data_IF_453058143013
#
_entry.id   IF_453058143013
#
_cell.length_a   1.000
_cell.length_b   1.000
_cell.length_c   1.000
_cell.angle_alpha   90.00
_cell.angle_beta   90.00
_cell.angle_gamma   90.00
#
_symmetry.space_group_name_H-M   'P 1'
#
loop_
_entity.id
_entity.type
_entity.pdbx_description
1 polymer ?
#
# COMPACT_ATOMS: atom_id res chain seq x y z
N UNK A 1 -8.04 35.57 8.59
CA UNK A 1 -7.74 36.00 7.25
C UNK A 1 -7.16 35.54 6.14
N UNK A 2 -6.74 33.85 6.69
CA UNK A 2 -6.06 33.35 5.11
C UNK A 2 -7.04 32.72 4.28
N UNK A 3 -7.96 32.86 4.68
CA UNK A 3 -8.99 31.81 4.22
C UNK A 3 -9.84 32.12 2.66
N UNK A 4 -9.46 33.50 2.30
CA UNK A 4 -9.95 34.07 1.37
C UNK A 4 -9.08 34.19 0.14
N UNK A 5 -7.49 34.45 0.53
CA UNK A 5 -6.50 34.82 -0.29
C UNK A 5 -6.12 33.50 -1.36
N UNK A 6 -5.94 33.55 -2.82
CA UNK A 6 -5.33 32.38 -3.61
C UNK A 6 -3.96 32.83 -3.16
N UNK A 7 -3.67 31.21 -3.52
CA UNK A 7 -2.14 31.22 -3.61
C UNK A 7 -1.53 30.25 -4.47
N UNK A 8 -0.20 30.56 -4.76
CA UNK A 8 0.48 29.85 -5.62
C UNK A 8 1.20 28.76 -5.00
N UNK A 9 1.21 27.70 -5.35
CA UNK A 9 1.91 26.31 -4.84
C UNK A 9 3.71 26.66 -4.08
N UNK A 10 4.23 27.79 -4.96
CA UNK A 10 5.43 28.34 -4.91
C UNK A 10 5.36 28.95 -3.24
N UNK A 11 4.19 29.62 -3.20
CA UNK A 11 4.24 30.55 -1.99
C UNK A 11 4.22 29.51 -0.36
N UNK A 12 3.55 28.24 -1.04
CA UNK A 12 3.40 27.18 0.49
C UNK A 12 4.48 26.47 0.70
N UNK A 13 5.33 26.38 -0.40
CA UNK A 13 6.28 25.54 -0.53
C UNK A 13 7.38 26.35 0.06
N UNK A 14 7.75 27.39 0.07
CA UNK A 14 8.31 27.86 1.00
C UNK A 14 8.31 28.53 2.48
N UNK A 15 6.51 28.56 2.24
CA UNK A 15 6.60 28.85 3.77
C UNK A 15 6.57 27.12 4.95
N UNK A 16 6.23 26.28 4.17
CA UNK A 16 6.06 24.81 4.86
C UNK A 16 7.51 24.64 4.75
N UNK A 17 8.65 25.15 4.07
CA UNK A 17 9.60 24.35 4.10
C UNK A 17 10.13 23.37 3.31
N UNK A 18 8.90 23.15 2.26
CA UNK A 18 8.72 21.85 1.63
C UNK A 18 9.14 21.88 -0.02
N UNK A 19 10.14 20.83 -0.76
CA UNK A 19 10.16 20.94 -2.07
C UNK A 19 8.69 21.11 -3.29
N UNK A 20 9.13 21.97 -4.03
CA UNK A 20 8.00 22.79 -4.57
C UNK A 20 7.32 21.30 -5.17
N UNK A 21 7.73 20.44 -5.69
CA UNK A 21 6.96 18.67 -6.19
C UNK A 21 6.53 18.10 -4.63
N UNK A 22 6.54 18.26 -3.67
CA UNK A 22 6.12 18.09 -2.74
C UNK A 22 4.45 18.59 -2.11
N UNK A 23 5.36 19.63 -2.40
CA UNK A 23 4.04 21.07 -2.04
C UNK A 23 2.62 21.26 -2.92
N UNK A 24 3.15 20.61 -4.24
CA UNK A 24 1.89 20.49 -5.48
C UNK A 24 1.50 19.41 -5.29
N UNK A 25 1.75 18.26 -4.42
CA UNK A 25 1.52 16.67 -3.77
C UNK A 25 0.19 16.66 -2.88
N UNK A 26 0.91 17.35 -2.11
CA UNK A 26 -0.40 17.62 -0.79
C UNK A 26 -1.40 19.11 -1.35
N UNK A 27 -1.22 19.83 -2.08
CA UNK A 27 -2.64 20.66 -2.75
C UNK A 27 -3.42 20.25 -3.39
N UNK A 28 -2.36 19.66 -4.10
CA UNK A 28 -3.76 18.12 -4.70
C UNK A 28 -4.30 17.16 -4.29
N UNK A 29 -3.66 16.20 -3.27
CA UNK A 29 -4.65 15.92 -2.04
C UNK A 29 -5.85 16.64 -1.53
N UNK A 30 -5.34 17.86 -0.76
CA UNK A 30 -6.38 18.83 -0.04
C UNK A 30 -7.56 19.41 -1.49
N UNK A 31 -7.43 19.29 -2.79
CA UNK A 31 -8.39 19.61 -3.86
C UNK A 31 -9.00 18.68 -3.64
N UNK A 32 -8.65 17.20 -3.50
CA UNK A 32 -9.05 15.98 -3.81
C UNK A 32 -10.09 15.93 -2.55
N UNK A 33 -9.93 16.12 -1.34
CA UNK A 33 -10.40 16.19 -0.32
C UNK A 33 -11.72 16.97 -0.10
N UNK A 34 -12.04 18.03 -0.82
CA UNK A 34 -12.01 19.20 -1.05
C UNK A 34 -12.26 20.52 -0.16
N UNK A 35 -11.27 20.87 0.26
CA UNK A 35 -10.17 21.63 1.41
C UNK A 35 -9.37 22.34 0.87
N UNK A 36 -9.32 22.23 -0.30
CA UNK A 36 -8.64 23.60 -1.47
C UNK A 36 -9.64 23.44 -2.70
N UNK A 37 -9.67 24.53 -3.43
CA UNK A 37 -10.50 24.91 -4.48
C UNK A 37 -9.57 25.55 -5.58
N UNK A 38 -9.09 24.99 -6.85
CA UNK A 38 -8.56 25.34 -7.77
C UNK A 38 -8.84 26.70 -8.38
N UNK A 39 -8.50 27.95 -8.42
CA UNK A 39 -9.56 29.13 -9.06
C UNK A 39 -8.64 29.22 -10.32
N UNK A 40 -9.80 29.27 -11.27
CA UNK A 40 -9.27 29.85 -13.19
C UNK A 40 -8.78 31.15 -12.86
N UNK A 41 -7.44 31.48 -13.34
CA UNK A 41 -7.18 32.61 -13.68
C UNK A 41 -5.72 32.20 -14.93
N UNK A 42 -5.23 33.38 -15.89
CA UNK A 42 -4.88 33.81 -16.83
C UNK A 42 -2.98 33.28 -16.19
N UNK A 43 -2.43 31.99 -16.16
CA UNK A 43 -1.10 31.81 -16.24
C UNK A 43 -1.14 30.90 -15.24
N UNK A 44 -0.67 30.70 -13.88
CA UNK A 44 -0.27 29.90 -13.12
C UNK A 44 -1.28 29.53 -12.37
N UNK A 45 -1.75 27.82 -11.77
CA UNK A 45 -2.63 27.73 -11.00
C UNK A 45 -2.67 28.38 -9.49
N UNK A 46 -3.72 28.75 -9.21
CA UNK A 46 -4.02 29.25 -7.92
C UNK A 46 -4.88 28.82 -7.11
N UNK A 47 -4.64 28.65 -6.49
CA UNK A 47 -5.29 27.40 -4.70
C UNK A 47 -5.89 28.42 -3.54
N UNK A 48 -7.28 28.54 -2.94
CA UNK A 48 -8.15 28.88 -2.56
C UNK A 48 -8.67 27.61 -1.02
N UNK A 49 -8.22 28.14 0.22
CA UNK A 49 -8.45 27.20 1.08
C UNK A 49 -9.74 27.29 1.38
N UNK A 50 -10.65 26.08 1.45
CA UNK A 50 -11.88 26.57 2.09
C UNK A 50 -11.97 26.57 3.47
N UNK A 51 -13.01 27.85 3.94
CA UNK A 51 -13.53 28.08 5.23
C UNK A 51 -13.15 26.61 6.12
N UNK A 52 -12.39 26.76 7.36
CA UNK A 52 -12.49 26.19 8.58
C UNK A 52 -13.23 25.60 8.39
N UNK A 53 -15.06 25.79 8.63
CA UNK A 53 -16.01 25.79 9.20
C UNK A 53 -16.80 24.84 8.03
N UNK A 54 -16.51 25.19 7.02
CA UNK A 54 -16.82 24.10 5.92
C UNK A 54 -16.08 22.84 5.33
N UNK A 55 -14.59 23.53 5.86
CA UNK A 55 -13.52 21.84 5.95
C UNK A 55 -14.05 20.97 6.33
N UNK A 56 -14.08 21.80 7.55
CA UNK A 56 -14.65 20.35 8.85
C UNK A 56 -16.37 19.56 8.70
N UNK A 57 -17.10 20.45 8.41
CA UNK A 57 -18.37 20.16 7.67
C UNK A 57 -18.20 18.99 6.58
N UNK A 58 -17.24 19.19 5.58
CA UNK A 58 -17.01 18.40 4.63
C UNK A 58 -16.04 17.08 4.83
N UNK A 59 -15.26 17.23 5.78
CA UNK A 59 -14.56 15.83 6.08
C UNK A 59 -14.82 15.10 7.04
N UNK A 60 -16.25 15.50 8.17
CA UNK A 60 -17.90 15.11 8.64
C UNK A 60 -18.16 14.05 7.95
N UNK A 61 -18.80 15.13 6.40
CA UNK A 61 -19.93 13.98 5.67
C UNK A 61 -18.80 13.03 4.61
N UNK A 62 -17.83 13.14 4.56
CA UNK A 62 -16.72 12.54 4.06
C UNK A 62 -16.77 10.74 4.67
N UNK A 63 -16.43 11.17 6.42
CA UNK A 63 -16.03 10.29 6.94
C UNK A 63 -17.47 9.61 6.99
N UNK A 64 -18.12 10.34 7.22
CA UNK A 64 -20.16 9.44 7.56
C UNK A 64 -20.37 8.75 6.37
N UNK A 65 -20.01 9.27 5.23
CA UNK A 65 -20.22 8.77 3.56
C UNK A 65 -19.44 6.72 3.43
N UNK A 66 -17.86 7.43 4.07
CA UNK A 66 -17.57 6.11 4.55
C UNK A 66 -17.54 5.18 4.74
N UNK A 67 -17.91 5.10 6.63
CA UNK A 67 -18.51 4.49 6.98
C UNK A 67 -19.88 3.88 6.53
N UNK A 68 -20.86 4.51 6.27
CA UNK A 68 -21.67 3.96 5.03
C UNK A 68 -21.39 3.12 3.62
N UNK A 69 -20.70 3.42 3.02
CA UNK A 69 -20.11 2.50 2.02
C UNK A 69 -19.26 1.24 2.61
N UNK A 70 -18.71 1.22 4.06
CA UNK A 70 -18.15 0.54 4.50
C UNK A 70 -19.41 -0.59 5.41
N UNK A 71 -20.53 -0.17 5.99
CA UNK A 71 -21.56 -0.51 6.69
C UNK A 71 -22.38 -1.40 5.45
N UNK A 72 -22.66 -1.02 4.12
CA UNK A 72 -23.04 -1.23 3.16
C UNK A 72 -22.07 -2.96 2.57
N UNK A 73 -20.92 -2.66 2.48
CA UNK A 73 -20.42 -3.67 1.94
C UNK A 73 -20.39 -5.40 3.25
N UNK A 74 -20.35 -4.78 4.37
CA UNK A 74 -20.27 -5.38 5.33
C UNK A 74 -21.94 -6.12 5.09
N UNK A 75 -22.67 -5.27 5.33
CA UNK A 75 -23.98 -6.24 5.28
C UNK A 75 -24.15 -7.14 3.93
N UNK A 76 -23.36 -6.39 2.93
CA UNK A 76 -23.42 -7.52 1.47
C UNK A 76 -22.56 -8.51 1.61
N UNK A 77 -21.62 -8.55 2.70
CA UNK A 77 -20.62 -9.77 2.61
C UNK A 77 -21.24 -10.58 3.45
N UNK A 78 -21.90 -10.36 4.74
CA UNK A 78 -23.03 -11.33 5.22
C UNK A 78 -23.95 -11.59 4.68
N UNK A 79 -25.09 -11.05 3.64
CA UNK A 79 -25.88 -11.79 2.82
C UNK A 79 -24.99 -12.81 1.85
N UNK A 80 -23.89 -12.54 1.40
CA UNK A 80 -23.57 -13.61 1.09
C UNK A 80 -23.25 -14.57 1.18
N UNK A 81 -22.51 -14.65 2.58
CA UNK A 81 -21.81 -15.70 3.83
C UNK A 81 -23.06 -16.38 3.67
N UNK A 82 -24.47 -15.82 4.53
CA UNK A 82 -25.36 -16.76 4.28
C UNK A 82 -26.15 -17.28 3.76
N UNK A 83 -26.22 -16.40 2.45
CA UNK A 83 -26.40 -17.62 1.11
C UNK A 83 -25.27 -18.90 0.36
N UNK A 84 -24.02 -18.43 1.34
CA UNK A 84 -23.21 -19.88 0.76
C UNK A 84 -23.95 -20.95 1.76
N UNK A 85 -23.79 -20.25 3.69
CA UNK A 85 -23.77 -21.10 4.37
C UNK A 85 -25.04 -21.80 4.34
N UNK A 86 -25.05 -23.11 3.58
CA UNK A 86 -25.92 -24.07 4.03
C UNK A 86 -25.63 -24.40 5.23
N UNK A 87 -26.76 -25.40 5.68
CA UNK A 87 -26.81 -25.67 7.16
C UNK A 87 -25.56 -26.05 7.49
N UNK A 88 -24.52 -25.57 8.40
CA UNK A 88 -23.33 -25.69 9.17
C UNK A 88 -23.88 -26.96 9.97
N UNK A 89 -22.45 -27.71 10.16
CA UNK A 89 -22.84 -28.90 11.23
C UNK A 89 -21.85 -27.80 12.28
N UNK A 90 -22.41 -27.35 13.55
CA UNK A 90 -21.43 -26.69 14.25
C UNK A 90 -21.92 -25.60 15.20
N UNK A 91 -23.19 -26.34 15.95
CA UNK A 91 -23.55 -24.82 16.84
C UNK A 91 -22.29 -24.69 17.85
N UNK A 92 -22.10 -22.63 17.73
CA UNK A 92 -21.15 -22.37 18.94
C UNK A 92 -20.05 -21.29 18.67
N UNK A 93 -19.78 -20.92 17.45
CA UNK A 93 -19.13 -20.39 16.46
C UNK A 93 -19.97 -18.94 15.67
N UNK A 94 -19.49 -18.02 15.92
CA UNK A 94 -20.47 -17.10 14.84
C UNK A 94 -19.07 -16.99 13.79
N UNK A 95 -19.99 -17.12 12.64
CA UNK A 95 -18.67 -16.78 11.36
C UNK A 95 -18.09 -15.58 11.37
N UNK A 96 -18.65 -14.97 12.05
CA UNK A 96 -18.26 -13.21 11.67
C UNK A 96 -18.24 -12.76 13.49
N UNK A 97 -17.09 -12.28 13.39
CA UNK A 97 -17.34 -11.21 14.91
C UNK A 97 -16.25 -10.01 14.56
N UNK A 98 -16.94 -8.97 14.98
CA UNK A 98 -16.19 -7.45 14.77
C UNK A 98 -15.18 -7.35 16.21
N UNK A 99 -13.90 -7.29 16.20
CA UNK A 99 -13.15 -6.82 17.00
C UNK A 99 -12.98 -5.42 16.94
N UNK A 100 -13.29 -4.64 17.95
CA UNK A 100 -13.16 -2.83 18.33
C UNK A 100 -12.32 -2.16 19.13
N UNK A 101 -11.36 -3.66 19.53
CA UNK A 101 -10.38 -2.55 20.09
C UNK A 101 -9.01 -3.63 19.79
N UNK A 102 -8.08 -2.55 19.90
CA UNK A 102 -6.84 -3.23 19.48
C UNK A 102 -6.70 -4.29 20.59
N UNK A 103 -6.33 -4.03 21.89
CA UNK A 103 -5.70 -5.34 22.96
C UNK A 103 -6.48 -6.70 22.15
N UNK A 104 -7.91 -6.35 21.61
CA UNK A 104 -9.01 -7.61 21.37
C UNK A 104 -8.81 -8.51 20.13
N UNK A 105 -8.08 -7.42 19.14
CA UNK A 105 -7.67 -8.03 17.88
C UNK A 105 -6.17 -8.70 18.00
N UNK A 106 -5.20 -7.96 18.91
CA UNK A 106 -3.64 -9.10 19.40
C UNK A 106 -3.62 -9.97 20.11
N UNK A 107 -4.71 -9.92 20.97
CA UNK A 107 -5.35 -11.27 21.73
C UNK A 107 -5.65 -12.71 20.45
N UNK A 108 -6.49 -12.11 19.51
CA UNK A 108 -7.35 -13.05 18.88
C UNK A 108 -5.71 -13.79 17.73
N UNK A 109 -5.57 -12.59 17.53
CA UNK A 109 -4.05 -12.98 16.54
C UNK A 109 -3.12 -13.39 16.87
N UNK A 110 -2.43 -13.11 18.25
CA UNK A 110 -1.49 -14.73 18.98
C UNK A 110 -2.17 -15.81 18.92
N UNK A 111 -3.46 -15.76 19.08
CA UNK A 111 -4.30 -17.63 19.76
C UNK A 111 -4.38 -18.01 18.52
N UNK A 112 -4.61 -17.35 17.05
CA UNK A 112 -4.86 -17.67 15.93
C UNK A 112 -3.53 -18.49 15.40
N UNK A 113 -2.22 -17.64 15.29
CA UNK A 113 -1.11 -17.54 15.07
C UNK A 113 -0.69 -19.06 15.22
N UNK A 114 -0.97 -19.15 17.05
CA UNK A 114 -0.39 -20.67 17.68
C UNK A 114 -1.25 -21.73 17.48
N UNK A 115 -2.24 -21.41 17.05
CA UNK A 115 -2.86 -22.55 16.54
C UNK A 115 -2.70 -23.07 15.01
N UNK A 116 -2.06 -22.22 14.41
CA UNK A 116 -1.72 -22.41 13.17
C UNK A 116 -0.67 -23.88 12.38
N UNK A 117 -1.41 -24.63 11.42
CA UNK A 117 -0.44 -25.57 11.19
C UNK A 117 -0.07 -25.81 9.78
N UNK A 118 -0.49 -24.88 8.89
CA UNK A 118 -0.14 -24.89 7.80
C UNK A 118 0.76 -23.56 7.35
N UNK A 119 0.08 -22.62 7.36
CA UNK A 119 0.69 -21.64 7.10
C UNK A 119 -0.37 -20.15 7.59
N UNK A 120 0.61 -19.36 7.60
CA UNK A 120 0.17 -17.95 8.00
C UNK A 120 0.64 -16.64 7.08
N UNK A 121 -0.66 -16.33 6.40
CA UNK A 121 -0.29 -15.32 5.23
C UNK A 121 -0.79 -13.65 5.72
N UNK A 122 0.01 -13.26 5.04
CA UNK A 122 -0.05 -11.17 5.97
C UNK A 122 -0.02 -10.30 5.09
N UNK A 123 -0.59 -9.41 4.88
CA UNK A 123 -0.87 -8.15 3.98
C UNK A 123 -0.81 -6.83 5.13
N UNK A 124 0.06 -6.19 5.36
CA UNK A 124 0.35 -5.34 6.25
C UNK A 124 1.13 -4.09 5.13
N UNK A 125 0.69 -2.80 6.17
CA UNK A 125 1.79 -1.78 5.77
C UNK A 125 2.11 -1.07 7.34
N UNK A 126 2.26 0.32 7.41
CA UNK A 126 2.64 1.09 8.37
C UNK A 126 1.86 1.41 9.25
N UNK A 127 0.95 1.51 9.41
CA UNK A 127 -0.47 1.44 10.15
C UNK A 127 -0.81 0.64 11.60
N UNK A 128 -0.16 -0.50 10.74
CA UNK A 128 0.12 -1.68 11.71
C UNK A 128 1.90 -2.17 12.19
N UNK A 129 1.90 -1.81 13.33
CA UNK A 129 3.26 -2.58 13.92
C UNK A 129 3.20 -3.72 14.08
N UNK A 130 4.32 -4.66 13.54
CA UNK A 130 4.30 -6.15 13.93
C UNK A 130 4.75 -6.30 15.31
N UNK A 131 3.53 -7.06 15.93
CA UNK A 131 3.42 -7.65 17.21
C UNK A 131 4.51 -8.76 17.59
N UNK A 132 5.69 -9.21 17.78
CA UNK A 132 5.99 -10.39 18.38
C UNK A 132 5.02 -11.27 18.76
N UNK A 133 4.16 -11.92 17.93
CA UNK A 133 3.61 -13.10 18.19
C UNK A 133 3.55 -13.99 19.26
N UNK A 134 3.40 -13.86 20.14
CA UNK A 134 4.18 -15.80 20.92
C UNK A 134 3.59 -16.99 20.09
N UNK A 135 4.48 -17.76 20.61
CA UNK A 135 4.66 -18.94 19.21
C UNK A 135 4.77 -18.81 17.94
N UNK A 136 5.12 -17.71 17.25
CA UNK A 136 5.65 -17.84 16.10
C UNK A 136 6.77 -18.45 16.15
N UNK A 137 8.01 -18.50 16.49
CA UNK A 137 9.40 -19.33 16.07
C UNK A 137 8.96 -20.11 16.75
N UNK A 138 7.71 -21.52 17.76
CA UNK A 138 7.36 -21.91 18.07
C UNK A 138 6.92 -22.93 16.86
N UNK A 139 5.98 -22.26 15.56
CA UNK A 139 5.26 -22.41 14.68
C UNK A 139 6.50 -22.80 13.05
N UNK A 140 7.15 -21.71 13.25
CA UNK A 140 8.41 -21.82 12.16
C UNK A 140 9.27 -23.03 12.51
N UNK A 141 9.79 -23.05 14.13
CA UNK A 141 9.75 -24.62 13.93
C UNK A 141 9.00 -26.14 14.27
N UNK A 142 7.67 -26.00 14.39
CA UNK A 142 6.91 -27.10 13.73
C UNK A 142 6.46 -26.87 11.96
N UNK A 143 7.57 -26.31 11.21
CA UNK A 143 7.01 -26.20 9.87
C UNK A 143 6.06 -25.53 9.03
N UNK A 144 5.66 -24.59 9.69
CA UNK A 144 4.47 -23.86 9.37
C UNK A 144 5.01 -22.14 8.84
N UNK A 145 4.69 -21.52 7.81
CA UNK A 145 5.02 -20.80 6.51
C UNK A 145 4.62 -19.77 6.58
N UNK A 146 4.85 -19.25 7.22
CA UNK A 146 4.88 -17.34 7.53
C UNK A 146 5.35 -16.70 5.80
N UNK A 147 4.45 -16.31 5.53
CA UNK A 147 4.90 -14.85 4.69
C UNK A 147 4.27 -14.14 4.47
N UNK A 148 4.97 -12.50 4.82
CA UNK A 148 4.33 -11.54 5.12
C UNK A 148 4.36 -10.13 3.57
N UNK A 149 3.49 -10.08 2.93
CA UNK A 149 3.53 -8.58 2.11
C UNK A 149 3.30 -7.20 2.86
N UNK A 150 4.55 -6.59 2.51
CA UNK A 150 4.72 -5.08 3.12
C UNK A 150 4.45 -4.17 1.79
N UNK A 151 3.83 -2.67 2.07
CA UNK A 151 3.98 -1.64 1.02
C UNK A 151 5.37 -1.44 1.04
N UNK A 152 6.12 -0.26 0.24
CA UNK A 152 7.27 0.46 -0.12
C UNK A 152 7.16 1.21 1.01
N UNK A 153 6.46 1.82 1.94
CA UNK A 153 6.51 2.69 3.01
C UNK A 153 6.97 1.86 4.11
N UNK A 154 6.54 0.55 4.29
CA UNK A 154 7.40 -0.12 5.43
C UNK A 154 9.00 -0.34 5.26
N UNK A 155 9.55 -0.16 4.21
CA UNK A 155 11.04 -0.09 4.07
C UNK A 155 11.35 0.67 5.23
N UNK A 156 11.15 2.10 4.88
CA UNK A 156 11.75 2.84 5.73
C UNK A 156 11.42 3.30 7.83
N UNK A 157 10.24 2.24 7.73
CA UNK A 157 9.61 1.77 8.92
C UNK A 157 10.39 1.08 10.16
N UNK A 158 11.38 1.61 11.01
CA UNK A 158 12.28 0.77 11.65
C UNK A 158 11.48 -0.45 12.54
N UNK A 159 10.08 -0.43 12.75
CA UNK A 159 9.56 -1.45 13.84
C UNK A 159 9.31 -2.82 12.81
N UNK A 160 8.86 -2.59 11.23
CA UNK A 160 8.54 -3.42 10.25
C UNK A 160 10.55 -3.88 10.21
N UNK A 161 11.57 -3.37 9.92
CA UNK A 161 12.65 -3.67 9.57
C UNK A 161 13.27 -4.55 10.99
N UNK A 162 13.54 -4.08 12.29
CA UNK A 162 13.42 -4.58 13.44
C UNK A 162 12.58 -5.95 12.92
N UNK A 163 11.20 -6.67 12.74
CA UNK A 163 11.18 -7.19 12.84
C UNK A 163 11.37 -8.52 12.15
N UNK A 164 11.43 -7.90 10.72
CA UNK A 164 12.16 -9.13 9.91
C UNK A 164 13.37 -9.14 9.92
N UNK A 165 14.41 -8.51 10.61
CA UNK A 165 15.78 -8.98 11.26
C UNK A 165 15.92 -9.56 12.28
N UNK A 166 14.86 -9.42 13.09
CA UNK A 166 14.21 -10.83 14.34
C UNK A 166 13.78 -12.50 13.88
N UNK A 167 13.40 -12.39 12.69
CA UNK A 167 13.13 -13.48 12.08
C UNK A 167 14.23 -14.24 10.46
N UNK A 168 15.22 -13.20 10.45
CA UNK A 168 15.99 -13.86 9.33
C UNK A 168 16.23 -14.81 9.28
N UNK A 169 16.27 -15.66 8.23
CA UNK A 169 16.88 -17.40 8.10
C UNK A 169 16.20 -18.25 8.48
N UNK A 170 15.27 -17.65 9.45
CA UNK A 170 14.37 -18.60 10.21
C UNK A 170 13.38 -19.21 8.88
N UNK A 171 13.20 -21.00 8.61
CA UNK A 171 12.85 -21.64 7.67
C UNK A 171 11.44 -21.41 7.46
N UNK A 172 11.14 -21.15 6.74
CA UNK A 172 9.35 -21.02 6.38
C UNK A 172 9.26 -19.23 6.53
N UNK A 173 10.03 -18.59 6.93
CA UNK A 173 9.61 -17.31 6.72
C UNK A 173 10.25 -16.49 6.08
N UNK A 174 9.28 -16.05 4.94
CA UNK A 174 9.38 -15.23 4.17
C UNK A 174 8.67 -13.92 3.52
N UNK A 175 9.49 -13.15 3.72
CA UNK A 175 8.72 -11.41 3.37
C UNK A 175 9.27 -10.42 2.10
N UNK A 176 7.84 -9.96 1.15
CA UNK A 176 8.17 -9.41 0.26
C UNK A 176 7.54 -8.27 0.23
N UNK A 177 8.14 -7.23 -0.97
CA UNK A 177 7.78 -5.79 -0.83
C UNK A 177 6.57 -5.34 -2.08
N UNK A 178 5.54 -4.93 -2.10
CA UNK A 178 5.10 -4.40 -3.32
C UNK A 178 5.08 -2.61 -3.13
N UNK A 179 4.55 -1.99 -4.19
CA UNK A 179 4.21 -0.77 -4.54
C UNK A 179 3.54 -0.05 -3.44
N UNK A 180 2.44 -1.07 -3.50
CA UNK A 180 1.37 -0.54 -2.14
C UNK A 180 0.44 -1.40 -2.04
N UNK A 181 -0.16 -1.85 -1.05
CA UNK A 181 -1.19 -2.32 -0.21
C UNK A 181 -2.89 -1.81 0.23
N UNK A 182 -3.67 -2.13 -0.55
CA UNK A 182 -4.94 -1.61 -0.69
C UNK A 182 -5.89 -2.34 0.52
N UNK A 183 -5.54 -3.26 0.95
CA UNK A 183 -6.51 -4.29 2.14
C UNK A 183 -5.26 -5.40 3.17
N UNK A 184 -5.74 -4.69 4.28
CA UNK A 184 -4.75 -5.68 5.43
C UNK A 184 -5.23 -6.24 6.18
N UNK A 185 -4.74 -8.06 5.51
CA UNK A 185 -5.26 -8.91 6.44
C UNK A 185 -4.17 -10.17 6.88
N UNK A 186 -4.46 -11.02 8.04
CA UNK A 186 -4.28 -11.87 8.13
C UNK A 186 -5.05 -12.98 8.16
N UNK A 187 -4.54 -13.95 7.26
CA UNK A 187 -5.13 -15.55 7.11
C UNK A 187 -4.18 -16.55 7.13
N UNK A 188 -5.13 -17.37 8.18
CA UNK A 188 -4.21 -18.81 8.95
C UNK A 188 -4.98 -20.03 7.90
N UNK A 189 -4.22 -20.47 7.62
CA UNK A 189 -4.10 -22.18 6.90
C UNK A 189 -5.84 -22.36 6.08
N UNK A 190 -5.81 -21.22 5.62
CA UNK A 190 -6.94 -20.79 4.16
C UNK A 190 -8.63 -20.92 5.10
N UNK A 191 -8.53 -20.84 5.78
CA UNK A 191 -9.74 -20.58 7.06
C UNK A 191 -10.19 -19.24 8.30
N UNK A 192 -9.17 -19.09 8.25
CA UNK A 192 -8.95 -17.98 9.70
C UNK A 192 -8.66 -17.16 9.09
N UNK A 193 -9.48 -15.67 8.22
CA UNK A 193 -9.06 -14.00 8.16
C UNK A 193 -9.41 -13.24 9.15
N UNK A 194 -8.79 -12.44 9.22
CA UNK A 194 -8.45 -11.32 9.95
C UNK A 194 -8.58 -10.21 9.16
N UNK A 195 -9.50 -9.10 8.75
CA UNK A 195 -9.41 -7.93 7.81
C UNK A 195 -9.49 -7.15 8.79
N UNK A 196 -8.62 -6.17 8.40
CA UNK A 196 -8.37 -4.38 8.96
C UNK A 196 -9.50 -3.78 8.16
N UNK A 197 -10.34 -2.99 8.78
CA UNK A 197 -10.94 -2.25 7.76
C UNK A 197 -10.62 -0.69 8.13
N UNK A 198 -9.34 -0.65 9.00
CA UNK A 198 -8.84 0.72 8.94
C UNK A 198 -8.72 1.59 7.40
N UNK A 199 -9.14 2.29 7.32
CA UNK A 199 -8.90 2.75 5.99
C UNK A 199 -7.43 3.77 5.81
N UNK A 200 -7.05 3.40 5.17
CA UNK A 200 -5.58 4.23 5.15
C UNK A 200 -5.89 5.69 4.61
N UNK A 201 -4.78 6.50 5.65
CA UNK A 201 -5.24 7.35 5.86
C UNK A 201 -5.99 8.34 6.82
N UNK A 202 -6.49 7.34 7.47
CA UNK A 202 -6.89 7.84 8.71
C UNK A 202 -6.53 8.08 10.04
N UNK A 203 -5.52 8.68 9.97
CA UNK A 203 -4.45 9.06 11.14
C UNK A 203 -4.61 9.91 12.18
N UNK A 204 -5.68 9.55 12.71
CA UNK A 204 -6.82 10.02 13.93
C UNK A 204 -6.07 9.40 14.77
N UNK A 205 -5.54 10.28 15.99
CA UNK A 205 -5.20 9.54 17.42
C UNK A 205 -6.45 8.92 17.88
N UNK A 206 -6.94 7.16 18.30
CA UNK A 206 -8.06 7.52 18.74
C UNK A 206 -8.70 7.06 17.86
N UNK A 207 -8.36 6.43 16.52
CA UNK A 207 -9.30 5.75 15.35
C UNK A 207 -9.05 4.03 15.86
N UNK A 208 -9.86 3.37 16.58
CA UNK A 208 -10.04 2.23 17.02
C UNK A 208 -10.02 1.22 15.49
N UNK A 209 -9.00 0.16 15.05
CA UNK A 209 -8.89 -0.60 14.38
C UNK A 209 -10.17 -1.38 14.74
N UNK A 210 -10.94 -1.00 13.55
CA UNK A 210 -11.89 -1.87 13.58
C UNK A 210 -11.70 -3.42 12.60
N UNK A 211 -11.67 -4.59 13.25
CA UNK A 211 -10.69 -5.88 12.16
C UNK A 211 -11.92 -6.72 12.49
N UNK A 212 -11.99 -6.96 11.43
CA UNK A 212 -13.18 -8.54 11.03
C UNK A 212 -12.99 -9.49 10.96
N UNK A 213 -13.22 -10.69 12.35
CA UNK A 213 -12.82 -11.99 12.09
C UNK A 213 -13.49 -12.73 11.53
N UNK A 214 -13.24 -13.77 10.25
CA UNK A 214 -14.07 -14.47 10.09
C UNK A 214 -13.52 -16.06 9.85
N UNK A 215 -14.03 -16.81 10.14
CA UNK A 215 -13.52 -18.74 9.93
C UNK A 215 -14.63 -19.24 8.97
N UNK A 216 -13.88 -19.02 7.63
CA UNK A 216 -14.61 -19.64 6.24
C UNK A 216 -13.82 -20.14 5.32
N UNK A 217 -14.03 -20.95 4.74
CA UNK A 217 -13.01 -22.34 4.04
C UNK A 217 -12.53 -21.47 2.57
N UNK A 218 -14.13 -20.59 2.03
CA UNK A 218 -14.54 -20.17 0.46
C UNK A 218 -13.95 -18.91 0.56
N UNK A 219 -13.92 -18.12 1.92
CA UNK A 219 -12.78 -17.35 1.24
C UNK A 219 -12.00 -16.78 2.05
N UNK A 220 -11.01 -17.77 2.71
CA UNK A 220 -9.95 -18.09 3.07
C UNK A 220 -9.08 -17.98 1.71
N UNK A 221 -9.71 -19.18 1.00
CA UNK A 221 -9.27 -19.26 -0.71
C UNK A 221 -9.45 -17.90 -1.62
N UNK A 222 -10.36 -17.78 -1.58
CA UNK A 222 -10.45 -16.13 -2.18
C UNK A 222 -9.28 -15.59 -1.56
N UNK A 223 -9.02 -15.08 -0.55
CA UNK A 223 -8.10 -14.17 0.05
C UNK A 223 -6.02 -14.54 0.01
N UNK A 224 -6.80 -16.20 -0.46
CA UNK A 224 -5.34 -17.04 -0.79
C UNK A 224 -4.46 -16.85 -1.81
N UNK A 225 -5.93 -17.32 -3.08
CA UNK A 225 -5.31 -16.65 -4.53
C UNK A 225 -5.16 -15.20 -5.14
N UNK A 226 -5.79 -14.33 -3.87
CA UNK A 226 -5.35 -12.72 -4.08
C UNK A 226 -3.96 -12.72 -3.51
N UNK A 227 -3.55 -13.04 -2.48
CA UNK A 227 -2.06 -13.15 -1.74
C UNK A 227 -1.12 -13.68 -2.68
N UNK A 228 -1.60 -14.36 -3.39
CA UNK A 228 -0.33 -15.10 -4.36
C UNK A 228 -0.08 -14.76 -5.25
N UNK A 229 -1.36 -13.92 -5.95
CA UNK A 229 -1.25 -12.91 -7.30
C UNK A 229 -0.47 -11.78 -6.95
N UNK A 230 -0.59 -11.03 -5.72
CA UNK A 230 0.42 -10.10 -4.76
C UNK A 230 1.63 -10.70 -4.64
N UNK A 231 1.71 -11.65 -3.98
CA UNK A 231 3.15 -12.40 -3.30
C UNK A 231 4.35 -12.02 -4.93
N UNK A 232 3.41 -13.31 -6.15
CA UNK A 232 4.10 -13.05 -7.68
C UNK A 232 4.97 -11.45 -7.79
N UNK A 233 4.15 -10.38 -7.54
CA UNK A 233 4.76 -9.10 -8.10
C UNK A 233 5.81 -8.67 -7.21
N UNK A 234 5.51 -9.02 -5.99
CA UNK A 234 6.49 -8.70 -4.65
C UNK A 234 8.12 -9.18 -4.69
N UNK A 235 8.74 -7.70 -4.49
CA UNK A 235 10.46 -7.94 -4.26
C UNK A 235 11.00 -8.74 -3.07
N UNK A 236 11.90 -9.39 -2.89
CA UNK A 236 11.96 -10.09 -1.80
C UNK A 236 12.86 -8.59 -0.68
N UNK A 237 12.08 -8.77 0.54
CA UNK A 237 12.76 -7.55 1.19
C UNK A 237 13.70 -7.24 1.41
N UNK A 238 15.20 -8.07 1.32
CA UNK A 238 16.46 -7.32 1.48
C UNK A 238 17.19 -7.15 0.02
N UNK A 239 16.06 -7.44 -1.14
CA UNK A 239 16.17 -6.70 -2.48
C UNK A 239 16.24 -5.55 -2.74
N UNK A 240 14.37 -5.46 -2.09
CA UNK A 240 13.74 -3.84 -2.09
C UNK A 240 14.69 -3.06 -1.05
N UNK A 241 15.02 -3.18 -0.24
CA UNK A 241 16.07 -2.77 0.97
C UNK A 241 17.39 -2.15 0.19
N UNK A 242 17.96 -2.53 -0.63
CA UNK A 242 18.84 -3.16 -1.13
C UNK A 242 19.33 -2.01 -2.58
N UNK A 243 17.83 -2.07 -3.43
CA UNK A 243 17.19 -1.33 -4.36
C UNK A 243 17.32 0.25 -3.99
N UNK A 244 16.76 0.56 -2.87
CA UNK A 244 16.50 2.25 -2.59
C UNK A 244 17.71 2.63 -2.51
N UNK A 245 18.90 2.25 -2.50
CA UNK A 245 20.45 3.01 -2.70
C UNK A 245 20.93 3.97 -4.09
N UNK A 246 20.19 3.38 -4.52
CA UNK A 246 20.26 3.95 -6.20
C UNK A 246 19.44 3.87 -7.50
N UNK A 247 18.96 5.05 -7.72
CA UNK A 247 17.82 4.98 -8.48
C UNK A 247 18.41 4.44 -10.26
N UNK A 248 17.52 3.08 -10.15
CA UNK A 248 18.23 2.47 -11.69
C UNK A 248 17.43 3.49 -13.03
N UNK A 249 18.78 4.18 -13.60
CA UNK A 249 18.80 4.54 -14.78
C UNK A 249 18.10 3.36 -15.44
N UNK A 250 16.93 3.53 -16.15
CA UNK A 250 16.48 2.32 -16.96
C UNK A 250 16.25 2.79 -17.88
N UNK A 251 17.62 2.23 -18.98
CA UNK A 251 17.36 2.02 -20.34
C UNK A 251 17.92 3.17 -20.99
N UNK A 252 19.25 3.80 -21.53
CA UNK A 252 19.69 4.17 -22.43
C UNK A 252 19.37 2.87 -23.29
N UNK A 253 19.35 2.90 -24.69
CA UNK A 253 19.00 2.14 -25.77
C UNK A 253 20.30 2.16 -26.36
N UNK A 254 21.46 1.64 -26.11
CA UNK A 254 22.75 1.08 -26.79
C UNK A 254 22.07 0.83 -27.90
N UNK A 255 22.24 1.52 -29.14
CA UNK A 255 22.28 1.78 -30.54
C UNK A 255 23.58 1.17 -30.94
N UNK A 256 23.80 -0.50 -31.10
CA UNK A 256 24.70 -0.77 -31.69
C UNK A 256 25.13 -0.46 -33.20
N UNK A 257 26.00 0.53 -32.98
CA UNK A 257 27.00 0.87 -34.42
C UNK A 257 27.62 -0.53 -34.69
N UNK A 258 27.11 -1.09 -35.91
CA UNK A 258 27.73 -2.20 -36.94
C UNK A 258 29.20 -1.50 -37.26
N UNK A 259 30.35 -2.10 -37.32
CA UNK A 259 31.97 -1.85 -37.68
C UNK A 259 31.75 -1.26 -38.90
N UNK A 260 32.46 -0.33 -39.18
CA UNK A 260 32.77 0.54 -40.39
C UNK A 260 33.85 -0.69 -41.54
N UNK A 261 33.66 -0.72 -42.83
CA UNK A 261 34.21 -1.44 -43.56
C UNK A 261 36.10 -0.76 -43.96
N UNK A 262 37.23 -0.98 -44.17
CA UNK A 262 38.36 -0.41 -43.96
C UNK A 262 38.48 -0.30 -45.61
N UNK A 263 38.88 0.91 -45.67
CA UNK A 263 39.58 2.00 -46.56
C UNK A 263 39.76 1.42 -48.34
N UNK A 264 39.52 1.93 -49.10
CA UNK A 264 39.95 2.43 -50.52
C UNK A 264 40.16 3.35 -50.94
N UNK A 265 41.31 3.94 -51.13
CA UNK A 265 41.90 5.57 -51.60
C UNK A 265 41.45 5.99 -52.88
N UNK A 266 42.45 6.80 -52.74
CA UNK A 266 42.94 7.57 -54.19
C UNK A 266 42.11 8.08 -55.45
N UNK A 267 42.55 9.69 -55.29
CA UNK A 267 42.98 10.64 -56.27
C UNK A 267 41.80 11.42 -56.85
N UNK A 268 42.23 13.20 -56.73
CA UNK A 268 42.61 13.92 -57.37
C UNK A 268 41.77 14.21 -58.80
N UNK A 269 41.02 15.30 -58.84
CA UNK A 269 41.01 15.79 -60.23
C UNK A 269 39.83 16.97 -59.56
N UNK A 270 40.63 18.16 -60.03
CA UNK A 270 40.74 19.86 -60.62
C UNK A 270 39.29 19.91 -61.36
N UNK A 271 38.67 20.73 -61.39
CA UNK A 271 37.75 21.47 -62.49
C UNK A 271 36.70 22.41 -62.53
N UNK A 272 37.13 23.50 -61.76
CA UNK A 272 36.26 25.01 -62.84
C UNK A 272 34.98 24.96 -63.20
N UNK A 273 34.83 25.73 -62.70
CA UNK A 273 33.76 27.02 -62.94
C UNK A 273 32.46 26.99 -63.08
N UNK A 274 31.78 27.89 -63.02
CA UNK A 274 31.32 29.15 -63.45
C UNK A 274 29.42 29.13 -64.19
N UNK A 275 28.86 29.52 -63.70
CA UNK A 275 27.75 30.56 -64.07
C UNK A 275 26.33 30.26 -63.77
N UNK A 276 25.63 31.04 -63.57
CA UNK A 276 24.09 31.35 -64.04
C UNK A 276 22.80 30.91 -63.65
N UNK A 277 22.09 31.75 -63.14
CA UNK A 277 20.61 31.25 -63.41
C UNK A 277 19.83 32.06 -62.11
#
# INVERSE_FOLDING_TARGET
>A
MLAQRAFKVSEVAAEAGLPRSRAYELIRSLVRFGLCTEVAGSGYARFRAVPPNEAIGRLEASKAEQARRRDLALNGLEKALAVRAGPSPGAGEEPLEMLRRREQLLTVMADEVCQARDEVLTIVNTSWEPTDCPGMRERLAAGVQFRTIFDRDSLDHEPHRDWVAAFAGEPGFEVRVVDRVETLYLLVDRYVVLLNLTVPGSDSPGSHAESLLMRHAGLGQILHDAFERTWRRGVPFDQALAGDGEPALVGATTSARGPAPPGGGRRAGNGRSAHHG
#
